data_IF_231730458526
#
_entry.id   IF_231730458526
#
_cell.length_a   1.000
_cell.length_b   1.000
_cell.length_c   1.000
_cell.angle_alpha   90.00
_cell.angle_beta   90.00
_cell.angle_gamma   90.00
#
_symmetry.space_group_name_H-M   'P 1'
#
loop_
_entity.id
_entity.type
_entity.pdbx_description
1 polymer ?
#
# COMPACT_ATOMS: atom_id res chain seq x y z
N UNK A 1 -6.90 -14.27 28.41
CA UNK A 1 -7.25 -12.55 29.39
C UNK A 1 -8.03 -12.23 27.92
N UNK A 2 -9.16 -11.95 28.70
CA UNK A 2 -10.32 -10.82 28.12
C UNK A 2 -9.79 -9.63 28.13
N UNK A 3 -9.99 -8.84 27.44
CA UNK A 3 -9.65 -6.78 27.44
C UNK A 3 -10.06 -6.35 29.15
N UNK A 4 -10.33 -6.58 29.93
CA UNK A 4 -11.20 -6.53 30.81
C UNK A 4 -9.53 -7.03 32.07
N UNK A 5 -8.55 -7.21 31.55
CA UNK A 5 -7.35 -7.48 32.60
C UNK A 5 -6.14 -6.70 32.25
N UNK A 6 -6.14 -5.97 31.74
CA UNK A 6 -5.31 -4.47 31.44
C UNK A 6 -5.75 -3.63 33.80
N UNK A 7 -4.29 -3.63 34.37
CA UNK A 7 -4.31 -2.80 35.53
C UNK A 7 -5.01 -1.84 35.19
N UNK A 8 -6.24 -1.05 35.95
CA UNK A 8 -6.67 0.18 36.12
C UNK A 8 -6.13 1.85 35.47
N UNK A 9 -5.02 1.41 36.29
CA UNK A 9 -3.98 2.45 36.28
C UNK A 9 -3.25 2.50 34.70
N UNK A 10 -2.94 1.16 33.90
CA UNK A 10 -2.21 1.18 32.44
C UNK A 10 -3.31 1.62 31.32
N UNK A 11 -4.48 1.21 31.65
CA UNK A 11 -5.66 1.44 30.76
C UNK A 11 -5.77 3.25 30.65
N UNK A 12 -5.73 3.78 31.71
CA UNK A 12 -5.75 5.44 31.91
C UNK A 12 -4.70 6.02 30.85
N UNK A 13 -2.95 5.68 31.40
CA UNK A 13 -1.90 5.94 31.17
C UNK A 13 -1.93 5.72 29.32
N UNK A 14 -2.34 4.63 28.71
CA UNK A 14 -2.52 4.69 27.70
C UNK A 14 -3.47 5.00 26.75
N UNK A 15 -4.53 5.94 27.60
CA UNK A 15 -5.40 6.74 26.80
C UNK A 15 -4.99 7.63 26.77
N UNK A 16 -4.43 7.76 27.98
CA UNK A 16 -3.59 9.33 27.70
C UNK A 16 -2.56 9.52 26.95
N UNK A 17 -1.42 8.16 27.05
CA UNK A 17 -0.79 8.52 25.70
C UNK A 17 -1.13 8.95 24.14
N UNK A 18 -2.75 7.91 23.92
CA UNK A 18 -2.91 7.93 22.91
C UNK A 18 -3.72 9.67 22.19
N UNK A 19 -4.03 10.00 23.58
CA UNK A 19 -4.45 10.97 23.01
C UNK A 19 -3.83 12.55 22.83
N UNK A 20 -2.31 12.06 23.44
CA UNK A 20 -1.37 13.42 23.16
C UNK A 20 -0.84 13.92 24.73
N UNK A 21 -1.87 13.48 25.63
CA UNK A 21 -2.22 14.02 27.03
C UNK A 21 -0.83 13.51 27.86
N UNK A 22 -0.32 12.67 27.61
CA UNK A 22 1.24 12.32 27.98
C UNK A 22 2.23 13.57 28.09
N UNK A 23 2.77 14.17 28.89
CA UNK A 23 4.14 14.89 29.07
C UNK A 23 5.24 14.17 28.22
N UNK A 24 6.45 14.24 27.56
CA UNK A 24 7.33 13.93 27.19
C UNK A 24 8.19 12.62 27.55
N UNK A 25 8.41 12.69 29.09
CA UNK A 25 8.97 12.31 30.26
C UNK A 25 8.41 10.96 30.18
N UNK A 26 6.86 11.35 30.68
CA UNK A 26 6.04 10.48 31.12
C UNK A 26 5.89 9.39 29.61
N UNK A 27 5.80 9.61 28.62
CA UNK A 27 5.66 8.97 27.36
C UNK A 27 6.83 8.03 27.13
N UNK A 28 8.19 8.51 27.96
CA UNK A 28 9.87 7.89 27.38
C UNK A 28 9.62 6.68 28.25
N UNK A 29 9.22 7.26 29.74
CA UNK A 29 8.53 6.17 30.84
C UNK A 29 8.06 4.67 30.70
N UNK A 30 6.91 5.69 30.01
CA UNK A 30 5.44 4.50 29.05
C UNK A 30 6.65 3.61 28.12
N UNK A 31 7.01 3.92 27.11
CA UNK A 31 7.70 3.18 26.32
C UNK A 31 8.52 2.27 26.49
N UNK A 32 9.77 2.80 27.67
CA UNK A 32 10.00 2.19 27.95
C UNK A 32 9.71 0.57 28.72
N UNK A 33 8.85 1.03 29.82
CA UNK A 33 7.94 -0.03 30.42
C UNK A 33 7.48 -1.17 29.69
N UNK A 34 7.14 -1.14 28.34
CA UNK A 34 6.24 -1.28 26.94
C UNK A 34 7.68 -2.29 26.54
N UNK A 35 8.23 -1.80 26.38
CA UNK A 35 9.85 -2.62 26.01
C UNK A 35 10.28 -4.01 27.11
N UNK A 36 9.84 -3.76 28.16
CA UNK A 36 10.36 -4.74 29.27
C UNK A 36 9.26 -5.86 29.51
N UNK A 37 7.80 -5.92 28.58
CA UNK A 37 6.66 -6.44 29.30
C UNK A 37 6.30 -6.66 27.58
N UNK A 38 6.56 -7.49 26.91
CA UNK A 38 5.91 -7.80 25.31
C UNK A 38 4.56 -8.18 25.93
N UNK A 39 4.09 -9.03 26.15
CA UNK A 39 2.97 -9.53 26.60
C UNK A 39 2.06 -8.24 26.74
N UNK A 40 2.49 -6.66 27.72
CA UNK A 40 1.21 -5.90 28.09
C UNK A 40 1.40 -5.23 26.33
N UNK A 41 2.59 -5.05 25.44
CA UNK A 41 2.99 -4.33 24.21
C UNK A 41 1.50 -4.95 23.47
N UNK A 42 1.90 -6.19 23.75
CA UNK A 42 0.59 -6.74 22.45
C UNK A 42 -0.72 -6.75 22.56
N UNK A 43 -1.14 -6.29 23.84
CA UNK A 43 -2.49 -6.00 24.20
C UNK A 43 -2.70 -4.35 24.16
N UNK A 44 -1.62 -3.55 23.98
CA UNK A 44 -1.96 -2.12 23.78
C UNK A 44 -1.96 -2.17 21.79
N UNK A 45 -1.24 -2.76 21.17
CA UNK A 45 -1.67 -2.51 19.89
C UNK A 45 -2.25 -3.26 19.00
N UNK A 46 -3.27 -4.30 20.42
CA UNK A 46 -4.45 -4.69 19.17
C UNK A 46 -5.25 -3.75 20.14
N UNK A 47 -5.45 -2.91 20.49
CA UNK A 47 -6.18 -1.49 21.49
C UNK A 47 -6.13 -0.75 20.62
N UNK A 48 -4.90 -0.36 20.13
CA UNK A 48 -4.20 0.56 19.23
C UNK A 48 -4.91 0.88 17.80
N UNK A 49 -4.91 -0.73 17.22
CA UNK A 49 -5.88 -0.94 16.47
C UNK A 49 -7.43 -0.52 16.16
N UNK A 50 -7.79 -0.72 17.37
CA UNK A 50 -9.32 0.02 17.68
C UNK A 50 -9.20 1.37 17.75
N UNK A 51 -8.36 1.89 18.54
CA UNK A 51 -8.03 3.49 18.00
C UNK A 51 -7.89 4.02 16.97
N UNK A 52 -7.31 3.71 16.05
CA UNK A 52 -6.24 4.10 15.33
C UNK A 52 -7.11 3.74 14.01
N UNK A 53 -8.23 2.73 13.62
CA UNK A 53 -8.99 2.57 12.52
C UNK A 53 -10.43 3.36 12.79
N UNK A 54 -10.41 3.98 13.73
CA UNK A 54 -11.64 4.81 13.77
C UNK A 54 -12.89 4.24 14.18
N UNK A 55 -12.91 2.78 14.83
CA UNK A 55 -13.97 2.60 15.65
C UNK A 55 -14.69 3.19 16.91
N UNK A 56 -13.76 3.35 17.01
CA UNK A 56 -14.31 5.01 18.56
C UNK A 56 -14.18 6.12 18.45
N UNK A 57 -15.15 6.67 17.61
CA UNK A 57 -14.95 8.42 17.28
C UNK A 57 -15.03 8.67 18.49
N UNK A 58 -14.75 9.92 19.36
CA UNK A 58 -14.77 10.28 20.17
C UNK A 58 -15.80 11.24 20.53
N UNK A 59 -16.52 11.21 22.29
CA UNK A 59 -17.64 12.11 22.36
C UNK A 59 -17.53 13.52 21.66
N UNK A 60 -16.87 14.25 21.33
CA UNK A 60 -17.28 15.25 20.39
C UNK A 60 -17.74 15.09 19.21
N UNK A 61 -16.57 14.17 18.16
CA UNK A 61 -17.00 13.82 17.15
C UNK A 61 -18.29 12.74 16.85
N UNK A 62 -18.73 12.49 17.72
CA UNK A 62 -20.00 11.59 17.89
C UNK A 62 -21.26 12.69 17.77
N UNK A 63 -20.92 13.95 18.93
CA UNK A 63 -21.89 14.86 18.78
C UNK A 63 -22.04 15.51 17.34
N UNK A 64 -21.00 15.79 16.98
CA UNK A 64 -20.83 16.44 15.32
C UNK A 64 -21.39 15.65 14.28
N UNK A 65 -21.14 14.31 14.37
CA UNK A 65 -21.92 13.30 13.57
C UNK A 65 -23.42 13.10 13.41
N UNK A 66 -23.83 13.54 14.66
CA UNK A 66 -25.14 13.77 15.48
C UNK A 66 -25.43 14.82 14.94
N UNK A 67 -24.96 16.15 14.47
CA UNK A 67 -25.69 17.25 14.30
C UNK A 67 -25.78 17.25 12.32
N UNK A 68 -24.78 16.86 11.74
CA UNK A 68 -24.59 16.20 10.54
C UNK A 68 -26.24 15.93 9.89
N UNK A 69 -26.42 14.33 10.63
CA UNK A 69 -27.62 13.79 10.88
C UNK A 69 -28.93 14.31 10.52
N UNK A 70 -28.97 15.41 11.32
CA UNK A 70 -30.10 16.46 12.11
C UNK A 70 -30.23 17.36 10.66
N UNK A 71 -28.96 18.19 10.48
CA UNK A 71 -28.73 19.27 9.37
C UNK A 71 -29.23 18.18 7.84
N UNK A 72 -28.50 17.00 7.81
CA UNK A 72 -28.89 16.26 6.55
C UNK A 72 -30.80 16.03 6.70
N UNK A 73 -31.33 15.53 7.71
CA UNK A 73 -32.50 15.10 7.44
C UNK A 73 -33.35 16.73 7.71
N UNK A 74 -32.92 17.56 7.98
CA UNK A 74 -33.99 18.89 8.08
C UNK A 74 -33.87 19.50 6.51
N UNK A 75 -32.85 18.94 5.75
CA UNK A 75 -32.31 19.35 4.41
C UNK A 75 -33.62 18.48 3.62
N UNK A 76 -33.80 16.86 3.83
CA UNK A 76 -34.14 16.22 2.96
C UNK A 76 -36.11 16.42 3.00
N UNK A 77 -36.07 16.90 4.04
CA UNK A 77 -37.52 17.33 4.41
C UNK A 77 -37.93 18.36 3.72
N UNK A 78 -37.04 19.03 3.38
CA UNK A 78 -36.99 21.22 2.87
C UNK A 78 -36.91 20.99 1.31
N UNK A 79 -36.53 19.61 0.85
CA UNK A 79 -36.15 19.56 -0.34
C UNK A 79 -37.38 19.46 -1.05
N UNK A 80 -37.57 20.15 -1.88
CA UNK A 80 -39.25 20.28 -2.76
C UNK A 80 -39.02 18.81 -3.66
N UNK A 81 -40.22 18.10 -3.75
CA UNK A 81 -40.44 16.52 -4.34
C UNK A 81 -39.68 17.03 -6.03
N UNK A 82 -39.13 16.16 -6.19
CA UNK A 82 -38.38 16.29 -7.04
C UNK A 82 -39.30 15.70 -8.58
N UNK A 83 -40.32 16.79 -8.81
CA UNK A 83 -41.09 16.11 -9.87
C UNK A 83 -40.31 15.83 -11.02
N UNK A 84 -39.81 14.42 -10.91
CA UNK A 84 -39.30 14.22 -12.63
C UNK A 84 -40.70 14.39 -13.89
N UNK A 85 -40.10 15.34 -14.71
CA UNK A 85 -41.00 15.80 -16.19
C UNK A 85 -41.47 14.10 -16.47
N UNK A 86 -42.55 13.51 -16.36
CA UNK A 86 -42.83 12.51 -17.44
C UNK A 86 -43.12 13.03 -18.78
N UNK A 87 -41.80 13.21 -19.29
CA UNK A 87 -41.18 13.33 -21.10
C UNK A 87 -41.36 12.17 -21.44
N UNK A 88 -42.39 11.48 -21.99
CA UNK A 88 -42.66 10.54 -23.46
C UNK A 88 -42.00 11.39 -24.29
N UNK A 89 -40.71 11.70 -24.34
CA UNK A 89 -40.05 12.14 -25.74
C UNK A 89 -39.54 10.41 -26.24
N UNK A 90 -39.95 10.19 -27.46
CA UNK A 90 -39.98 8.95 -28.04
C UNK A 90 -37.92 9.52 -28.06
N UNK A 91 -37.43 8.47 -27.93
CA UNK A 91 -35.70 8.92 -28.13
C UNK A 91 -35.61 9.53 -29.86
N UNK A 92 -34.80 10.14 -29.85
CA UNK A 92 -34.97 11.10 -31.78
C UNK A 92 -33.68 9.81 -31.89
N UNK A 93 -34.17 8.96 -32.66
CA UNK A 93 -33.66 7.91 -33.82
C UNK A 93 -32.10 8.15 -34.10
N UNK A 94 -32.04 9.55 -34.55
CA UNK A 94 -30.46 9.51 -34.72
C UNK A 94 -29.51 9.61 -33.28
N UNK A 95 -30.04 9.70 -32.66
CA UNK A 95 -28.64 9.36 -31.07
C UNK A 95 -28.46 7.70 -30.61
N UNK A 96 -29.06 7.03 -31.52
CA UNK A 96 -28.88 5.43 -31.71
C UNK A 96 -27.79 5.24 -32.66
N UNK A 97 -27.48 5.94 -33.42
CA UNK A 97 -26.97 6.19 -34.67
C UNK A 97 -24.95 6.35 -34.00
N UNK A 98 -25.33 7.60 -33.10
CA UNK A 98 -24.03 8.01 -32.26
C UNK A 98 -23.94 6.71 -31.34
N UNK A 99 -24.47 6.22 -30.37
CA UNK A 99 -24.34 5.64 -29.18
C UNK A 99 -23.67 4.00 -29.92
N UNK A 100 -24.12 3.76 -31.18
CA UNK A 100 -23.55 2.42 -31.94
C UNK A 100 -22.10 2.60 -32.51
N UNK A 101 -21.99 4.09 -32.97
CA UNK A 101 -20.92 4.43 -33.40
C UNK A 101 -19.48 4.28 -32.30
N UNK A 102 -19.78 4.94 -31.21
CA UNK A 102 -18.99 5.18 -30.01
C UNK A 102 -18.92 3.63 -29.79
N UNK A 103 -19.84 2.85 -29.40
CA UNK A 103 -19.76 1.82 -29.19
C UNK A 103 -18.72 0.55 -29.62
N UNK A 104 -19.06 1.22 -31.01
CA UNK A 104 -17.82 0.25 -31.81
C UNK A 104 -16.41 0.58 -31.65
N UNK A 105 -16.30 2.24 -31.71
CA UNK A 105 -14.97 2.78 -31.59
C UNK A 105 -14.11 2.22 -30.34
N UNK A 106 -15.18 1.78 -29.16
CA UNK A 106 -15.08 1.13 -27.75
C UNK A 106 -14.06 -0.19 -28.03
N UNK A 107 -15.04 -0.82 -29.07
CA UNK A 107 -15.18 -2.17 -29.25
C UNK A 107 -14.11 -2.60 -29.95
N UNK A 108 -13.65 -1.73 -30.61
CA UNK A 108 -12.39 -2.19 -31.58
C UNK A 108 -11.31 -1.63 -30.81
N UNK A 109 -11.16 -0.90 -30.30
CA UNK A 109 -10.06 -0.09 -29.00
C UNK A 109 -9.89 -1.30 -27.93
N UNK A 110 -10.80 -2.05 -27.94
CA UNK A 110 -10.76 -3.48 -26.76
C UNK A 110 -10.36 -4.61 -27.46
N UNK A 111 -10.46 -4.82 -28.82
CA UNK A 111 -10.08 -5.71 -29.93
C UNK A 111 -8.85 -5.40 -30.45
N UNK A 112 -7.89 -4.56 -30.29
CA UNK A 112 -6.96 -3.94 -30.56
C UNK A 112 -5.94 -4.11 -29.51
N UNK A 113 -6.42 -3.40 -28.43
CA UNK A 113 -5.28 -3.97 -27.21
C UNK A 113 -4.53 -4.93 -27.26
N UNK A 114 -3.01 -4.83 -27.31
CA UNK A 114 -1.89 -6.07 -27.13
C UNK A 114 -2.82 -7.41 -25.94
N UNK A 115 -2.81 -8.28 -26.09
CA UNK A 115 -2.58 -9.45 -25.53
C UNK A 115 -1.81 -8.97 -24.51
N UNK A 116 -1.97 -9.14 -23.02
CA UNK A 116 -1.02 -8.88 -22.32
C UNK A 116 -0.12 -10.07 -21.78
N UNK A 117 0.89 -9.84 -22.12
CA UNK A 117 2.41 -10.67 -22.15
C UNK A 117 1.71 -11.46 -21.13
N UNK A 118 2.03 -13.14 -21.34
CA UNK A 118 1.43 -14.01 -20.47
C UNK A 118 2.75 -13.95 -18.69
N UNK A 119 3.88 -13.62 -19.39
CA UNK A 119 5.09 -13.19 -18.79
C UNK A 119 4.82 -12.35 -17.38
N UNK A 120 4.03 -10.96 -17.57
CA UNK A 120 3.92 -10.01 -17.23
C UNK A 120 2.87 -10.45 -16.40
N UNK A 121 1.86 -10.34 -16.95
CA UNK A 121 0.84 -11.36 -15.63
C UNK A 121 1.35 -11.93 -14.56
N UNK A 122 1.93 -13.36 -15.16
CA UNK A 122 2.56 -14.02 -14.00
C UNK A 122 3.67 -13.07 -13.09
N UNK A 123 4.04 -12.03 -13.53
CA UNK A 123 4.97 -11.38 -12.79
C UNK A 123 4.25 -10.47 -11.78
N UNK A 124 2.61 -10.00 -12.09
CA UNK A 124 1.95 -9.81 -11.63
C UNK A 124 0.79 -10.53 -10.27
N UNK A 125 1.03 -11.62 -10.53
CA UNK A 125 0.62 -12.51 -9.55
C UNK A 125 1.63 -12.84 -8.63
N UNK A 126 3.36 -12.98 -9.06
CA UNK A 126 4.26 -13.07 -8.00
C UNK A 126 4.55 -11.78 -7.25
N UNK A 127 4.18 -10.80 -7.46
CA UNK A 127 4.46 -9.68 -6.85
C UNK A 127 4.10 -10.00 -5.56
N UNK A 128 4.39 -9.21 -4.47
CA UNK A 128 4.27 -9.35 -3.10
C UNK A 128 4.79 -7.92 -2.27
N UNK A 129 3.99 -7.33 -1.58
CA UNK A 129 5.26 -6.48 -0.88
C UNK A 129 6.39 -6.91 0.15
N UNK A 130 6.59 -5.92 0.04
CA UNK A 130 8.41 -6.51 1.35
C UNK A 130 8.08 -5.65 2.14
N UNK A 131 7.96 -6.63 3.10
CA UNK A 131 7.90 -5.81 4.86
C UNK A 131 9.33 -4.96 4.72
N UNK A 132 9.34 -3.76 5.47
CA UNK A 132 10.40 -3.00 5.79
C UNK A 132 11.01 -3.83 7.13
N UNK A 133 12.20 -3.99 7.58
CA UNK A 133 12.98 -4.62 8.55
C UNK A 133 13.00 -3.75 9.75
N UNK A 134 12.98 -2.04 9.62
CA UNK A 134 12.24 -1.54 10.81
C UNK A 134 11.16 -0.92 10.85
N UNK A 135 10.29 -1.19 10.02
CA UNK A 135 8.93 -0.68 10.18
C UNK A 135 8.09 -0.45 11.86
N UNK A 136 8.90 -0.26 12.53
CA UNK A 136 8.30 -0.17 13.86
C UNK A 136 8.98 1.13 14.64
N UNK A 137 8.15 2.30 15.02
CA UNK A 137 7.59 2.47 16.41
C UNK A 137 8.27 4.28 16.50
N UNK A 138 7.82 4.88 15.25
CA UNK A 138 8.03 6.50 15.40
C UNK A 138 6.46 7.11 16.10
N UNK A 139 6.66 7.90 16.80
CA UNK A 139 5.57 8.85 17.08
C UNK A 139 5.03 8.95 15.66
N UNK A 140 3.36 9.09 15.25
CA UNK A 140 3.00 9.39 14.50
C UNK A 140 2.48 10.58 14.24
N UNK A 141 3.92 11.73 14.32
CA UNK A 141 3.33 12.54 13.41
C UNK A 141 2.94 12.38 11.91
N UNK A 142 1.79 13.32 11.73
CA UNK A 142 0.95 13.15 10.28
C UNK A 142 1.55 13.23 8.97
N UNK A 143 2.72 13.15 9.37
CA UNK A 143 3.98 13.45 7.58
C UNK A 143 3.35 12.35 6.78
N UNK A 144 2.70 12.50 5.60
CA UNK A 144 2.76 11.26 4.49
C UNK A 144 4.31 10.99 3.73
N UNK A 145 4.81 10.98 5.11
CA UNK A 145 6.30 10.24 4.38
C UNK A 145 6.11 9.20 3.32
N UNK A 146 7.25 8.99 2.22
CA UNK A 146 7.20 7.87 1.23
C UNK A 146 7.23 6.58 2.10
N UNK A 147 7.47 6.21 3.09
CA UNK A 147 7.90 4.90 4.24
C UNK A 147 6.36 4.57 4.79
N UNK A 148 5.91 5.51 5.05
CA UNK A 148 4.22 5.75 5.58
C UNK A 148 3.36 5.19 4.33
N UNK A 149 3.36 5.85 3.74
CA UNK A 149 2.59 5.65 2.57
C UNK A 149 3.01 3.79 1.57
N UNK A 150 4.49 3.69 1.42
CA UNK A 150 4.56 2.37 1.63
C UNK A 150 4.20 1.27 2.50
N UNK A 151 4.23 1.53 3.63
CA UNK A 151 3.41 0.69 4.58
C UNK A 151 2.21 0.43 4.44
N UNK A 152 1.36 1.26 4.06
CA UNK A 152 0.09 1.27 3.48
C UNK A 152 0.18 0.65 2.00
N UNK A 153 0.78 0.41 1.71
CA UNK A 153 0.75 -0.32 0.08
C UNK A 153 0.17 1.28 -0.50
N UNK A 154 -0.29 2.31 -0.56
CA UNK A 154 -0.20 3.17 -1.28
C UNK A 154 1.00 3.32 -2.25
N UNK A 155 1.46 2.36 -3.47
CA UNK A 155 2.53 2.35 -4.19
C UNK A 155 2.66 3.97 -4.63
N UNK A 156 1.53 4.09 -5.77
CA UNK A 156 1.71 5.07 -6.71
C UNK A 156 2.12 6.56 -5.99
N UNK A 157 1.71 6.72 -4.56
CA UNK A 157 2.15 7.42 -3.81
C UNK A 157 3.81 7.23 -3.27
N UNK A 158 3.17 6.09 -2.70
CA UNK A 158 5.19 5.69 -1.87
C UNK A 158 6.31 6.26 -2.76
N UNK A 159 5.90 5.92 -4.15
CA UNK A 159 7.19 5.24 -5.51
C UNK A 159 7.92 7.11 -5.40
N UNK A 160 6.74 7.88 -5.92
CA UNK A 160 7.86 9.02 -5.86
C UNK A 160 8.36 9.77 -4.47
N UNK A 161 7.36 9.19 -3.40
CA UNK A 161 8.07 10.17 -2.09
C UNK A 161 9.15 9.55 -1.76
N UNK A 162 9.10 8.38 -1.60
CA UNK A 162 10.85 7.71 -1.01
C UNK A 162 11.41 7.87 -2.33
N UNK A 163 11.66 8.34 -3.35
CA UNK A 163 12.47 8.63 -4.11
C UNK A 163 13.17 10.29 -4.14
N UNK A 164 12.28 11.02 -3.76
CA UNK A 164 12.80 12.02 -3.71
C UNK A 164 12.99 12.52 -2.11
N UNK A 165 12.68 11.67 -1.16
CA UNK A 165 12.91 11.45 0.69
C UNK A 165 15.35 10.94 0.12
N UNK A 166 15.13 10.17 -0.99
CA UNK A 166 16.75 9.95 -0.87
C UNK A 166 17.43 10.83 -1.62
N UNK A 167 16.87 11.08 -2.44
CA UNK A 167 17.51 12.57 -3.38
C UNK A 167 17.45 13.19 -2.21
N UNK A 168 17.19 13.93 -1.62
CA UNK A 168 17.26 14.99 -0.52
C UNK A 168 18.29 14.52 0.62
N UNK A 169 18.54 13.55 0.93
CA UNK A 169 19.11 12.57 1.65
C UNK A 169 18.43 12.64 3.20
N UNK A 170 17.10 12.51 3.32
CA UNK A 170 16.29 12.67 3.76
C UNK A 170 16.42 11.45 4.57
N UNK A 171 16.38 10.69 4.11
CA UNK A 171 16.72 8.69 4.36
C UNK A 171 17.77 8.66 3.67
N UNK A 172 17.92 7.46 4.18
CA UNK A 172 19.07 6.11 3.52
C UNK A 172 18.91 5.68 2.08
N UNK A 173 20.21 6.03 1.22
CA UNK A 173 19.84 4.69 0.07
C UNK A 173 19.69 3.65 -0.02
N UNK A 174 19.34 2.63 1.35
CA UNK A 174 18.74 1.41 1.27
C UNK A 174 17.09 1.71 0.73
N UNK A 175 16.22 2.84 1.16
CA UNK A 175 15.26 2.66 0.64
C UNK A 175 15.44 2.90 -0.66
N UNK A 176 15.85 3.22 -1.85
CA UNK A 176 15.46 2.75 -2.98
C UNK A 176 15.27 1.62 -3.29
N UNK A 177 15.59 0.32 -2.52
CA UNK A 177 15.03 -1.16 -2.87
C UNK A 177 13.37 -0.88 -2.38
N UNK A 178 12.93 0.00 -1.24
CA UNK A 178 11.69 0.21 -1.56
C UNK A 178 10.76 0.89 -2.52
N UNK A 179 11.74 1.97 -2.95
CA UNK A 179 11.33 2.70 -4.13
C UNK A 179 10.99 1.93 -5.52
N UNK A 180 11.61 0.87 -5.73
CA UNK A 180 11.76 -0.05 -6.78
C UNK A 180 10.41 -0.99 -6.35
N UNK A 181 10.19 -1.47 -5.56
CA UNK A 181 8.85 -2.19 -4.63
C UNK A 181 7.78 -1.54 -5.29
N UNK A 182 8.14 -0.18 -4.88
CA UNK A 182 6.53 1.07 -4.80
C UNK A 182 6.62 0.62 -6.53
N UNK A 183 7.87 0.72 -7.06
CA UNK A 183 7.34 1.47 -8.70
C UNK A 183 6.59 0.22 -9.26
N UNK A 184 7.62 -1.38 -8.99
CA UNK A 184 6.36 -2.18 -9.81
C UNK A 184 5.03 -2.20 -8.99
N UNK A 185 4.97 -2.33 -7.52
CA UNK A 185 3.69 -1.64 -7.61
C UNK A 185 2.47 -0.73 -7.74
N UNK A 186 3.31 0.46 -8.59
CA UNK A 186 2.69 1.31 -9.32
C UNK A 186 2.60 1.26 -10.72
N UNK A 187 2.71 0.15 -11.07
CA UNK A 187 2.94 -0.01 -12.91
C UNK A 187 3.75 0.45 -13.49
N UNK A 188 4.48 0.74 -12.85
CA UNK A 188 6.31 1.48 -13.32
C UNK A 188 7.27 0.29 -13.91
N UNK A 189 7.25 -0.41 -14.72
CA UNK A 189 8.64 -1.78 -14.15
C UNK A 189 9.33 -1.02 -14.76
N UNK A 190 9.62 -0.27 -15.69
CA UNK A 190 10.86 0.64 -16.43
C UNK A 190 11.82 1.39 -15.55
N UNK A 191 10.94 2.30 -14.36
CA UNK A 191 11.48 2.82 -13.30
C UNK A 191 12.02 2.15 -11.81
N UNK A 192 11.88 0.50 -11.89
CA UNK A 192 11.78 -0.19 -10.57
C UNK A 192 13.09 -0.74 -11.57
N UNK A 193 13.04 -1.36 -12.53
CA UNK A 193 14.39 -1.55 -13.21
C UNK A 193 15.87 -1.03 -13.16
N UNK A 194 15.26 0.75 -13.33
CA UNK A 194 16.53 1.43 -13.33
C UNK A 194 17.36 1.30 -11.95
N UNK A 195 16.36 1.59 -10.60
CA UNK A 195 16.65 1.39 -9.55
C UNK A 195 17.05 0.27 -8.94
N UNK A 196 16.48 -0.68 -9.73
CA UNK A 196 17.00 -2.09 -8.76
C UNK A 196 18.11 -2.34 -8.91
N UNK A 197 18.54 -2.02 -10.77
CA UNK A 197 19.92 -2.43 -11.38
C UNK A 197 21.08 -1.52 -10.64
N UNK A 198 20.72 -0.05 -10.53
CA UNK A 198 21.83 0.67 -10.06
C UNK A 198 22.31 0.05 -8.43
N UNK A 199 21.11 -0.13 -8.02
CA UNK A 199 21.36 -0.73 -6.40
C UNK A 199 22.09 -1.93 -6.13
N UNK A 200 21.79 -2.91 -7.07
CA UNK A 200 22.62 -3.93 -7.49
C UNK A 200 23.94 -3.84 -7.78
N UNK A 201 24.14 -2.91 -8.80
CA UNK A 201 25.48 -2.76 -9.44
C UNK A 201 26.17 -1.96 -8.01
N UNK A 202 25.80 -1.16 -7.05
CA UNK A 202 26.25 -0.53 -6.36
C UNK A 202 27.54 -1.60 -5.11
N UNK A 203 27.02 -2.27 -4.92
CA UNK A 203 27.24 -3.77 -4.04
C UNK A 203 27.14 -3.13 -2.88
N UNK A 204 26.98 -2.02 -2.44
CA UNK A 204 26.60 -1.81 -1.02
C UNK A 204 25.56 -1.99 -0.15
N UNK A 205 24.85 -3.66 -0.38
CA UNK A 205 23.41 -4.08 0.18
C UNK A 205 23.69 -5.32 -0.22
N UNK A 206 24.79 -6.37 0.24
CA UNK A 206 24.98 -7.96 0.25
C UNK A 206 24.22 -8.64 1.16
N UNK A 207 23.15 -7.92 2.33
CA UNK A 207 22.08 -8.83 2.60
C UNK A 207 20.60 -8.55 2.25
N UNK A 208 20.70 -7.74 1.38
CA UNK A 208 18.99 -7.55 0.35
C UNK A 208 19.26 -7.67 -1.39
N UNK A 209 20.91 -8.53 -1.32
CA UNK A 209 20.50 -8.96 -2.61
C UNK A 209 20.10 -10.02 -2.96
N UNK A 210 19.12 -10.94 -2.69
CA UNK A 210 17.96 -11.67 -2.81
C UNK A 210 17.26 -11.21 -2.92
N UNK A 211 16.84 -9.96 -2.24
CA UNK A 211 15.01 -9.07 -2.80
C UNK A 211 15.13 -8.48 -3.84
N UNK A 212 16.58 -7.47 -4.36
CA UNK A 212 16.36 -7.01 -4.97
C UNK A 212 16.84 -7.57 -6.06
N UNK A 213 17.36 -8.68 -6.35
CA UNK A 213 17.31 -9.36 -7.62
C UNK A 213 15.90 -10.15 -7.62
N UNK A 214 15.10 -10.52 -7.04
CA UNK A 214 13.92 -11.33 -7.21
C UNK A 214 12.82 -10.20 -8.08
N UNK A 215 12.89 -8.90 -6.96
CA UNK A 215 12.07 -7.87 -7.78
C UNK A 215 12.75 -7.22 -9.08
N UNK A 216 13.99 -7.07 -9.24
CA UNK A 216 14.75 -7.16 -10.57
C UNK A 216 14.16 -7.64 -11.62
N UNK A 217 14.23 -8.92 -11.59
CA UNK A 217 13.54 -10.08 -11.71
C UNK A 217 11.68 -10.16 -12.73
N UNK A 218 11.08 -9.77 -11.44
CA UNK A 218 9.36 -9.14 -12.00
C UNK A 218 9.89 -7.63 -12.91
N UNK A 219 10.61 -6.77 -12.55
CA UNK A 219 10.29 -5.80 -13.17
C UNK A 219 10.56 -6.28 -14.33
N UNK A 220 11.66 -6.89 -15.04
CA UNK A 220 11.80 -7.46 -16.36
C UNK A 220 10.79 -8.58 -17.19
N UNK A 221 10.24 -9.22 -16.15
CA UNK A 221 9.06 -9.94 -16.95
C UNK A 221 8.14 -8.77 -16.94
N UNK A 222 7.72 -8.17 -16.56
CA UNK A 222 6.41 -6.99 -16.75
C UNK A 222 7.55 -5.64 -17.58
N UNK A 223 8.42 -5.95 -18.42
CA UNK A 223 9.02 -5.61 -19.23
C UNK A 223 8.86 -6.45 -20.95
N UNK A 224 8.60 -7.70 -20.12
CA UNK A 224 8.62 -9.01 -21.65
C UNK A 224 9.96 -9.29 -21.29
N UNK A 225 10.53 -8.87 -20.93
CA UNK A 225 12.61 -9.35 -21.13
C UNK A 225 12.55 -10.43 -20.43
N UNK A 226 11.70 -11.84 -20.74
CA UNK A 226 12.15 -13.72 -20.09
C UNK A 226 13.83 -13.75 -19.70
N UNK A 227 14.27 -13.63 -20.64
CA UNK A 227 15.96 -14.18 -20.80
C UNK A 227 16.32 -13.37 -19.26
N UNK A 228 16.45 -11.63 -19.20
CA UNK A 228 17.01 -11.33 -18.33
C UNK A 228 16.33 -11.63 -16.39
N UNK A 229 15.07 -11.27 -16.74
CA UNK A 229 14.07 -12.16 -16.00
C UNK A 229 14.51 -13.79 -15.23
N UNK A 230 15.31 -14.25 -16.00
CA UNK A 230 15.35 -15.95 -15.61
C UNK A 230 17.02 -15.66 -14.67
N UNK A 231 17.64 -14.88 -16.03
CA UNK A 231 19.05 -14.65 -15.28
C UNK A 231 19.19 -13.94 -13.82
N UNK A 232 18.38 -13.09 -13.69
CA UNK A 232 18.19 -12.44 -12.32
C UNK A 232 17.35 -13.45 -10.92
N UNK A 233 16.33 -14.51 -11.57
CA UNK A 233 16.01 -15.14 -10.58
C UNK A 233 16.68 -16.39 -10.33
N UNK A 234 17.31 -16.88 -10.88
CA UNK A 234 18.75 -18.05 -11.11
C UNK A 234 20.09 -17.55 -10.08
N UNK A 235 20.45 -16.04 -10.23
CA UNK A 235 21.26 -15.67 -9.35
C UNK A 235 20.96 -14.96 -7.94
N UNK A 236 19.81 -15.44 -7.37
CA UNK A 236 19.61 -15.54 -5.87
C UNK A 236 20.23 -16.10 -5.34
N UNK A 237 20.70 -15.23 -3.80
CA UNK A 237 21.70 -15.82 -3.20
C UNK A 237 21.00 -16.77 -2.28
N UNK A 238 20.91 -17.80 -1.85
CA UNK A 238 20.55 -18.61 -0.11
C UNK A 238 20.47 -17.68 1.19
N UNK A 239 20.17 -16.43 0.79
CA UNK A 239 20.25 -15.75 2.51
C UNK A 239 19.12 -15.97 2.60
N UNK A 240 17.63 -15.78 1.79
CA UNK A 240 16.38 -15.55 1.76
C UNK A 240 15.43 -16.87 1.45
N UNK A 241 15.35 -17.96 2.33
CA UNK A 241 14.71 -19.22 1.52
C UNK A 241 13.22 -18.82 1.37
N UNK A 242 12.81 -17.69 1.75
CA UNK A 242 11.24 -17.68 0.84
C UNK A 242 11.10 -17.01 -0.32
N UNK A 243 12.04 -15.87 -0.15
CA UNK A 243 12.58 -15.38 -1.99
C UNK A 243 13.06 -16.73 -2.63
N UNK A 244 13.46 -17.34 -2.06
CA UNK A 244 14.41 -17.99 -2.95
C UNK A 244 13.51 -19.34 -3.88
N UNK A 245 12.33 -20.18 -2.71
CA UNK A 245 11.29 -20.31 -2.85
C UNK A 245 10.34 -19.81 -3.95
N UNK A 246 9.98 -18.81 -3.98
CA UNK A 246 9.12 -18.66 -5.22
C UNK A 246 9.70 -17.73 -5.89
N UNK A 247 11.12 -17.33 -5.92
CA UNK A 247 11.77 -17.38 -7.82
C UNK A 247 11.84 -18.81 -8.45
N UNK A 248 11.90 -20.06 -7.35
CA UNK A 248 11.98 -21.12 -7.73
C UNK A 248 10.30 -21.84 -8.07
N UNK A 249 9.46 -21.45 -8.13
CA UNK A 249 8.08 -21.56 -8.38
C UNK A 249 7.87 -20.62 -9.43
N UNK A 250 8.13 -19.26 -9.56
CA UNK A 250 8.28 -18.39 -10.69
C UNK A 250 8.91 -18.90 -11.59
N UNK A 251 10.09 -19.51 -11.71
CA UNK A 251 10.81 -20.31 -12.78
C UNK A 251 10.21 -21.34 -13.84
N UNK A 252 9.57 -22.21 -12.89
CA UNK A 252 8.50 -23.37 -13.51
C UNK A 252 7.54 -23.16 -13.67
N UNK A 253 6.93 -22.41 -13.40
CA UNK A 253 5.76 -21.70 -13.90
C UNK A 253 6.05 -20.62 -15.48
N UNK A 254 7.05 -20.41 -15.30
CA UNK A 254 7.96 -19.65 -16.82
C UNK A 254 8.26 -20.77 -17.63
N UNK A 255 8.65 -22.07 -17.10
CA UNK A 255 9.01 -23.20 -18.29
C UNK A 255 7.73 -23.52 -18.75
N UNK A 256 6.65 -23.71 -17.88
CA UNK A 256 5.34 -24.18 -18.53
C UNK A 256 4.73 -23.46 -19.38
N UNK A 257 4.86 -21.95 -20.14
CA UNK A 257 4.59 -21.20 -20.68
C UNK A 257 5.40 -21.49 -22.13
N UNK A 258 6.08 -22.58 -22.20
CA UNK A 258 6.83 -23.13 -23.41
C UNK A 258 5.95 -23.90 -24.63
#
# INVERSE_FOLDING_TARGET
MTPTELPEAWAAEIEAYYAGELSPAAEADLRQRLAHHPELAELVFREEVLYRDGLNPGPAALAERQRLRQNLGELERNLPPVMAPAHRRRPPVRWLAVAAGLLLVVLAWWLLRPAEDPTARLATEAFAWLPRQDALLGPGDEVRDGRTLYDVQRFEEAYPALREEVASGTIDSINLLYAGVAALGAKEPAAARELLTNLLQSGRYPEDEAAIRYYLGLAELQLGNRAAAVEQLNALPDQDPQLTQRARELLQRLESLE
#
